data_IF_006697474002
#
_entry.id   IF_006697474002
#
_cell.length_a   1.000
_cell.length_b   1.000
_cell.length_c   1.000
_cell.angle_alpha   90.00
_cell.angle_beta   90.00
_cell.angle_gamma   90.00
#
_symmetry.space_group_name_H-M   'P 1'
#
loop_
_entity.id
_entity.type
_entity.pdbx_description
1 polymer ?
#
# COMPACT_ATOMS: atom_id res chain seq x y z
N UNK A 1 -21.06 -13.72 17.43
CA UNK A 1 -20.71 -12.12 17.26
C UNK A 1 -20.01 -12.15 16.04
N UNK A 2 -20.12 -10.96 15.57
CA UNK A 2 -19.54 -10.12 14.05
C UNK A 2 -18.45 -9.68 14.01
N UNK A 3 -18.17 -9.20 12.69
CA UNK A 3 -16.94 -8.20 12.90
C UNK A 3 -17.40 -6.92 12.71
N UNK A 4 -18.34 -6.62 11.97
CA UNK A 4 -19.04 -5.76 11.83
C UNK A 4 -20.08 -4.98 12.67
N UNK A 5 -20.15 -5.64 14.07
CA UNK A 5 -20.96 -5.24 15.17
C UNK A 5 -19.88 -4.67 15.71
N UNK A 6 -20.35 -3.27 16.05
CA UNK A 6 -19.58 -2.21 17.14
C UNK A 6 -19.60 -2.66 18.61
N UNK A 7 -18.48 -2.80 19.32
CA UNK A 7 -17.80 -3.76 20.26
C UNK A 7 -17.53 -2.28 21.19
N UNK A 8 -17.21 -2.68 22.52
CA UNK A 8 -16.81 -1.62 23.90
C UNK A 8 -15.31 -1.53 23.85
N UNK A 9 -14.57 -2.13 22.80
CA UNK A 9 -13.27 -1.86 22.75
C UNK A 9 -12.90 -0.43 22.05
N UNK A 10 -11.21 -0.55 21.75
CA UNK A 10 -10.79 0.51 21.14
C UNK A 10 -11.52 0.90 20.16
N UNK A 11 -12.02 2.25 19.70
CA UNK A 11 -12.88 2.76 18.37
C UNK A 11 -14.05 1.97 17.96
N UNK A 12 -14.74 1.33 18.86
CA UNK A 12 -15.82 0.86 18.80
C UNK A 12 -15.93 -0.95 18.19
N UNK A 13 -14.12 -1.32 18.42
CA UNK A 13 -13.66 -2.69 17.78
C UNK A 13 -13.90 -3.64 19.09
N UNK A 14 -13.53 -5.01 18.50
CA UNK A 14 -13.62 -5.89 19.79
C UNK A 14 -12.39 -6.12 20.77
N UNK A 15 -10.93 -5.54 20.09
CA UNK A 15 -9.98 -5.35 20.76
C UNK A 15 -10.05 -4.45 21.83
N UNK A 16 -9.58 -4.69 22.89
CA UNK A 16 -9.97 -3.79 24.28
C UNK A 16 -8.16 -3.26 24.52
N UNK A 17 -8.15 -2.72 25.54
CA UNK A 17 -7.27 -2.11 26.48
C UNK A 17 -6.39 -3.12 26.81
N UNK A 18 -7.06 -3.85 27.53
CA UNK A 18 -6.12 -5.27 28.21
C UNK A 18 -5.74 -6.14 27.20
N UNK A 19 -5.80 -6.28 25.97
CA UNK A 19 -5.49 -7.06 25.08
C UNK A 19 -4.06 -6.14 24.31
N UNK A 20 -3.96 -5.35 24.32
CA UNK A 20 -3.35 -4.51 23.69
C UNK A 20 -2.28 -4.52 25.00
N UNK A 21 -2.09 -4.22 26.20
CA UNK A 21 -1.87 -3.96 27.48
C UNK A 21 -0.90 -5.18 27.78
N UNK A 22 -1.29 -6.45 27.60
CA UNK A 22 -0.66 -7.61 28.14
C UNK A 22 0.45 -7.65 26.65
N UNK A 23 -0.19 -7.67 25.43
CA UNK A 23 0.92 -7.89 24.63
C UNK A 23 2.38 -6.96 24.32
N UNK A 24 2.11 -5.84 24.74
CA UNK A 24 2.81 -4.56 24.83
C UNK A 24 3.64 -5.27 26.28
N UNK A 25 3.21 -5.50 27.58
CA UNK A 25 4.13 -6.20 28.84
C UNK A 25 4.73 -7.23 28.70
N UNK A 26 4.36 -8.05 27.67
CA UNK A 26 5.57 -9.43 27.21
C UNK A 26 6.01 -9.14 26.37
N UNK A 27 5.92 -8.07 25.27
CA UNK A 27 6.92 -7.41 24.47
C UNK A 27 7.99 -6.64 24.69
N UNK A 28 7.63 -5.74 25.44
CA UNK A 28 8.55 -4.70 26.17
C UNK A 28 9.32 -5.52 27.55
N UNK A 29 8.46 -6.85 28.22
CA UNK A 29 9.32 -7.57 29.20
C UNK A 29 9.19 -6.17 30.59
N UNK A 30 7.89 -5.68 30.18
CA UNK A 30 7.59 -4.59 31.81
C UNK A 30 6.44 -5.11 32.39
N UNK A 31 6.44 -4.45 33.59
CA UNK A 31 4.82 -4.51 34.80
C UNK A 31 4.19 -3.58 34.48
N UNK A 32 4.62 -2.46 33.72
CA UNK A 32 3.89 -1.08 33.88
C UNK A 32 2.33 -1.58 32.93
N UNK A 33 1.63 -0.32 33.54
CA UNK A 33 -0.05 -0.63 32.91
C UNK A 33 -0.55 0.46 32.49
N UNK A 34 -1.29 0.82 31.97
CA UNK A 34 -1.94 1.49 31.21
C UNK A 34 -2.85 2.36 32.29
N UNK A 35 -2.20 3.60 32.39
CA UNK A 35 -3.22 4.86 33.38
C UNK A 35 -4.38 5.29 33.15
N UNK A 36 -4.88 6.31 33.53
CA UNK A 36 -6.08 6.98 33.27
C UNK A 36 -6.29 7.80 32.08
N UNK A 37 -5.22 8.18 31.36
CA UNK A 37 -4.80 9.48 30.58
C UNK A 37 -4.91 8.51 29.04
N UNK A 38 -4.85 7.35 29.39
CA UNK A 38 -4.48 6.52 27.96
C UNK A 38 -5.29 6.94 26.97
N UNK A 39 -5.17 7.39 25.70
CA UNK A 39 -5.60 7.83 24.32
C UNK A 39 -5.58 6.90 22.79
N UNK A 40 -6.77 6.33 22.85
CA UNK A 40 -6.50 6.15 21.07
C UNK A 40 -7.50 7.28 20.27
N UNK A 41 -6.39 7.76 19.38
CA UNK A 41 -7.27 8.86 17.97
C UNK A 41 -7.53 8.27 16.83
N UNK A 42 -8.42 7.80 16.54
CA UNK A 42 -8.52 7.45 14.71
C UNK A 42 -8.02 8.70 13.84
N UNK A 43 -6.76 7.35 13.44
CA UNK A 43 -5.96 8.19 12.15
C UNK A 43 -5.93 7.70 10.90
N UNK A 44 -6.83 7.20 10.95
CA UNK A 44 -7.45 6.76 9.16
C UNK A 44 -8.21 7.30 8.99
N UNK A 45 -9.27 7.61 9.78
CA UNK A 45 -10.43 8.70 8.72
C UNK A 45 -9.23 10.36 8.42
N UNK A 46 -9.93 9.98 7.30
CA UNK A 46 -9.62 11.90 6.66
C UNK A 46 -10.71 12.79 6.58
N UNK A 47 -10.70 13.64 7.56
CA UNK A 47 -11.48 14.10 7.29
C UNK A 47 -11.79 15.24 6.13
N UNK A 48 -12.25 14.83 5.24
CA UNK A 48 -12.34 15.54 4.26
C UNK A 48 -13.58 17.05 4.37
N UNK A 49 -13.09 18.42 4.50
CA UNK A 49 -13.99 19.20 4.75
C UNK A 49 -14.28 19.50 2.94
N UNK A 50 -15.67 19.38 2.88
CA UNK A 50 -16.63 19.79 1.94
C UNK A 50 -16.95 21.41 1.72
N UNK A 51 -16.67 21.94 1.14
CA UNK A 51 -17.18 23.53 1.20
C UNK A 51 -18.43 23.50 -0.29
N UNK A 52 -19.45 23.60 0.14
CA UNK A 52 -20.57 23.32 -0.86
C UNK A 52 -20.73 24.15 -0.66
N UNK A 53 -21.29 24.95 -2.35
CA UNK A 53 -21.71 26.19 -2.89
C UNK A 53 -22.40 26.75 -2.39
N UNK A 54 -23.25 25.93 -1.06
CA UNK A 54 -24.55 26.48 -0.31
C UNK A 54 -23.76 26.87 1.27
N UNK A 55 -22.68 26.74 1.83
CA UNK A 55 -22.15 27.15 2.94
C UNK A 55 -22.22 25.91 3.99
N UNK A 56 -22.92 24.74 3.61
CA UNK A 56 -23.17 23.73 4.73
C UNK A 56 -21.67 22.99 4.66
N UNK A 57 -21.53 23.39 6.06
CA UNK A 57 -20.28 22.32 6.33
C UNK A 57 -21.16 20.92 6.63
N UNK A 58 -20.46 20.22 5.50
CA UNK A 58 -20.58 18.62 5.54
C UNK A 58 -19.27 17.69 5.60
N UNK A 59 -19.14 17.72 7.25
CA UNK A 59 -18.17 16.57 7.14
C UNK A 59 -18.59 15.30 6.07
N UNK A 60 -17.42 14.69 5.77
CA UNK A 60 -17.23 13.27 5.02
C UNK A 60 -16.63 12.43 5.77
N UNK A 61 -16.91 11.29 6.42
CA UNK A 61 -16.01 10.32 6.80
C UNK A 61 -15.48 8.99 5.97
N UNK A 62 -14.54 9.56 5.60
CA UNK A 62 -14.08 8.31 4.76
C UNK A 62 -13.31 6.92 5.43
N UNK A 63 -14.00 6.00 4.78
CA UNK A 63 -13.56 4.44 5.55
C UNK A 63 -12.56 3.41 5.26
N UNK A 64 -11.53 3.31 5.70
CA UNK A 64 -10.31 2.52 5.58
C UNK A 64 -10.69 0.97 5.79
N UNK A 65 -10.20 -0.51 5.64
CA UNK A 65 -10.92 -1.81 5.79
C UNK A 65 -10.56 -2.23 7.51
N UNK A 66 -9.45 -0.76 7.47
CA UNK A 66 -9.03 -1.13 9.08
C UNK A 66 -9.22 0.09 9.73
N UNK A 67 -9.58 -0.21 11.18
CA UNK A 67 -9.29 1.33 11.45
C UNK A 67 -8.19 1.42 12.16
N UNK A 68 -7.38 2.42 12.07
CA UNK A 68 -5.82 2.72 12.57
C UNK A 68 -5.90 3.62 13.88
N UNK A 69 -5.75 3.58 15.06
CA UNK A 69 -5.46 4.23 16.44
C UNK A 69 -4.20 4.51 16.42
N UNK A 70 -4.03 5.81 16.26
CA UNK A 70 -2.83 6.18 16.95
C UNK A 70 -2.89 6.20 19.03
N UNK A 71 -2.70 5.36 19.55
CA UNK A 71 -2.20 4.92 20.79
C UNK A 71 -1.42 6.27 21.54
N UNK A 72 -2.03 6.84 21.97
CA UNK A 72 -0.92 7.43 23.52
C UNK A 72 -1.02 6.73 24.34
N UNK A 73 0.32 6.33 25.13
CA UNK A 73 -0.41 5.18 26.31
C UNK A 73 0.38 6.24 27.57
N UNK A 74 -0.37 6.22 28.13
CA UNK A 74 -0.34 6.50 30.13
C UNK A 74 0.63 5.60 30.52
N UNK A 75 1.98 5.24 30.77
CA UNK A 75 2.52 4.10 31.36
C UNK A 75 2.73 4.04 32.75
N UNK A 76 2.37 3.32 33.43
CA UNK A 76 2.30 4.05 34.74
C UNK A 76 3.18 2.59 35.71
N UNK A 77 4.03 3.41 36.75
CA UNK A 77 4.88 1.80 37.13
C UNK A 77 5.99 1.60 36.15
N UNK A 78 6.52 2.48 35.52
CA UNK A 78 7.73 1.89 34.54
C UNK A 78 8.77 1.85 35.63
N UNK A 79 9.60 0.62 35.25
CA UNK A 79 10.50 -0.07 35.81
C UNK A 79 11.99 0.96 36.11
N UNK A 80 12.44 1.38 37.06
CA UNK A 80 13.93 2.27 36.70
C UNK A 80 14.76 1.35 35.84
N UNK A 81 14.94 2.89 34.81
CA UNK A 81 16.25 2.58 33.86
C UNK A 81 15.43 1.69 32.33
N UNK A 82 14.09 1.61 32.44
CA UNK A 82 13.40 0.99 30.85
C UNK A 82 12.98 2.27 29.91
N UNK A 83 12.33 2.24 29.17
CA UNK A 83 11.96 3.60 28.13
C UNK A 83 10.81 2.83 27.18
N UNK A 84 9.95 2.57 27.69
CA UNK A 84 8.56 2.92 26.79
C UNK A 84 8.04 3.41 26.01
N UNK A 85 7.54 2.94 25.30
CA UNK A 85 7.18 3.74 23.61
C UNK A 85 5.34 4.44 24.10
N UNK A 86 5.79 5.89 24.11
CA UNK A 86 4.60 6.94 24.41
C UNK A 86 3.74 6.66 23.67
N UNK A 87 4.46 6.06 22.31
CA UNK A 87 3.29 6.35 21.30
C UNK A 87 3.12 5.16 19.85
N UNK A 88 2.59 4.42 19.31
CA UNK A 88 2.21 3.68 18.68
C UNK A 88 0.91 3.48 18.14
N UNK A 89 1.12 2.69 16.48
CA UNK A 89 -0.28 2.40 15.89
C UNK A 89 -0.70 1.03 15.89
N UNK A 90 -1.99 1.25 16.43
CA UNK A 90 -2.85 0.03 16.32
C UNK A 90 -3.93 -0.15 15.01
N UNK A 91 -3.54 -1.07 14.38
CA UNK A 91 -4.42 -1.17 13.33
C UNK A 91 -5.40 -2.75 14.00
N UNK A 92 -6.73 -2.44 13.60
CA UNK A 92 -7.64 -3.22 13.52
C UNK A 92 -8.54 -3.45 12.32
N UNK A 93 -8.83 -4.78 12.10
CA UNK A 93 -10.04 -5.00 11.42
C UNK A 93 -11.40 -4.13 11.74
N UNK A 94 -11.94 -3.45 11.03
CA UNK A 94 -13.46 -2.98 11.35
C UNK A 94 -14.08 -2.51 10.51
N UNK A 95 -15.58 -2.96 9.94
CA UNK A 95 -16.21 -2.21 9.12
C UNK A 95 -17.64 -2.37 10.04
N UNK A 96 -17.61 -0.63 9.95
CA UNK A 96 -19.16 -0.76 10.54
C UNK A 96 -19.92 -0.65 9.44
N UNK A 97 -21.31 -1.20 10.03
CA UNK A 97 -22.53 -1.63 8.98
C UNK A 97 -23.56 -0.26 9.11
N UNK A 98 -22.81 -0.06 7.98
CA UNK A 98 -23.89 1.47 7.11
C UNK A 98 -25.42 0.92 7.10
N UNK A 99 -25.94 1.60 7.69
CA UNK A 99 -27.41 1.96 8.14
C UNK A 99 -27.81 3.37 7.65
N UNK A 100 -27.43 3.62 6.03
CA UNK A 100 -28.50 4.85 6.29
C UNK A 100 -28.45 5.22 4.62
N UNK A 101 -30.31 5.66 4.61
CA UNK A 101 -30.68 5.36 3.50
C UNK A 101 -30.61 7.23 2.56
N UNK A 102 -29.69 8.02 3.18
CA UNK A 102 -30.02 9.47 2.49
C UNK A 102 -28.33 9.75 2.16
N UNK A 103 -27.66 9.07 2.34
CA UNK A 103 -26.31 9.49 1.94
C UNK A 103 -25.97 9.58 0.68
N UNK A 104 -25.81 9.84 -0.14
CA UNK A 104 -25.07 10.26 -1.87
C UNK A 104 -23.86 11.03 -1.94
N UNK A 105 -23.14 10.29 -1.57
CA UNK A 105 -21.20 10.36 -2.44
C UNK A 105 -20.58 8.86 -1.66
N UNK A 106 -20.07 8.63 -2.61
CA UNK A 106 -18.98 8.47 -3.47
C UNK A 106 -17.58 8.94 -2.66
N UNK A 107 -16.48 7.69 -2.78
CA UNK A 107 -15.06 7.64 -2.95
C UNK A 107 -14.73 6.26 -2.21
N UNK A 108 -13.95 5.69 -2.67
CA UNK A 108 -12.98 4.53 -2.31
C UNK A 108 -11.61 4.72 -1.69
N UNK A 109 -10.99 4.84 -1.02
CA UNK A 109 -9.50 4.11 -0.28
C UNK A 109 -9.79 2.87 -0.63
N UNK A 110 -8.91 2.49 -1.58
CA UNK A 110 -7.68 0.88 -1.04
C UNK A 110 -8.76 -0.35 -0.72
N UNK A 111 -9.17 -0.87 -1.80
CA UNK A 111 -9.12 -2.55 -1.76
C UNK A 111 -10.49 -3.46 -1.27
N UNK A 112 -11.71 -2.93 -1.05
CA UNK A 112 -12.87 -3.03 -1.20
C UNK A 112 -13.60 -2.53 -1.32
N UNK A 113 -14.54 -2.17 -2.34
CA UNK A 113 -16.01 -1.85 -2.39
C UNK A 113 -17.00 -2.65 -1.71
N UNK A 114 -18.27 -2.21 -1.49
CA UNK A 114 -19.32 -3.25 -1.14
C UNK A 114 -20.25 -1.82 -0.81
N UNK A 115 -20.32 -1.05 -1.21
CA UNK A 115 -21.50 0.29 -0.80
C UNK A 115 -21.97 0.90 -2.12
N UNK A 116 -20.87 0.90 -3.08
CA UNK A 116 -21.31 2.01 -4.34
C UNK A 116 -21.82 0.85 -5.48
N UNK A 117 -21.58 -0.01 -5.24
CA UNK A 117 -21.81 -1.02 -6.16
C UNK A 117 -23.11 -1.73 -6.40
N UNK A 118 -23.77 -1.57 -5.15
CA UNK A 118 -24.83 -1.78 -4.83
C UNK A 118 -26.48 -1.13 -5.03
N UNK A 119 -25.91 0.58 -5.60
CA UNK A 119 -26.68 1.53 -5.79
C UNK A 119 -26.61 1.34 -7.31
N UNK A 120 -25.65 1.19 -8.09
CA UNK A 120 -25.65 1.15 -9.42
C UNK A 120 -26.39 -0.18 -10.45
N UNK A 121 -26.20 -0.87 -9.46
CA UNK A 121 -26.68 -2.24 -10.41
C UNK A 121 -28.10 -2.51 -10.10
N UNK A 122 -29.05 -1.65 -9.71
CA UNK A 122 -30.37 -1.46 -10.17
C UNK A 122 -31.40 -2.56 -8.97
N UNK A 123 -30.38 -3.68 -8.29
CA UNK A 123 -31.10 -4.34 -7.34
C UNK A 123 -32.07 -3.69 -6.52
N UNK A 124 -33.12 -3.83 -6.40
CA UNK A 124 -34.07 -3.71 -5.53
C UNK A 124 -33.80 -4.04 -4.21
N UNK A 125 -33.79 -2.98 -3.42
CA UNK A 125 -33.69 -3.26 -1.85
C UNK A 125 -32.37 -3.77 -1.81
N UNK A 126 -31.28 -2.55 -1.59
CA UNK A 126 -30.03 -2.30 -0.47
C UNK A 126 -29.56 -2.99 0.91
N UNK A 127 -29.68 -4.53 0.44
CA UNK A 127 -29.41 -4.99 1.12
C UNK A 127 -27.80 -6.07 0.71
N UNK A 128 -26.79 -5.94 1.35
CA UNK A 128 -25.48 -7.25 1.07
C UNK A 128 -26.42 -8.30 1.33
N UNK A 129 -26.22 -9.14 0.55
CA UNK A 129 -26.75 -10.92 0.61
C UNK A 129 -25.90 -11.16 1.89
N UNK A 130 -26.52 -11.86 3.17
CA UNK A 130 -25.96 -12.46 3.86
C UNK A 130 -24.41 -13.29 3.50
N UNK A 131 -24.87 -14.17 2.15
CA UNK A 131 -23.11 -14.86 1.52
C UNK A 131 -22.51 -14.02 1.24
N UNK A 132 -22.65 -12.72 0.22
CA UNK A 132 -21.12 -11.82 0.29
C UNK A 132 -21.33 -11.04 1.86
N UNK A 133 -21.94 -11.09 2.82
CA UNK A 133 -21.04 -10.49 3.66
C UNK A 133 -19.89 -11.38 4.16
N UNK A 134 -20.56 -12.90 4.51
CA UNK A 134 -19.70 -14.08 4.77
C UNK A 134 -18.51 -14.43 4.51
N UNK A 135 -18.92 -14.51 2.99
CA UNK A 135 -17.49 -13.91 1.99
C UNK A 135 -16.36 -12.52 2.25
N UNK A 136 -16.72 -11.63 2.54
CA UNK A 136 -16.07 -10.44 2.75
C UNK A 136 -15.45 -10.56 3.58
N UNK A 137 -15.98 -11.30 4.92
CA UNK A 137 -15.25 -11.18 6.21
C UNK A 137 -14.15 -12.62 6.08
N UNK A 138 -14.42 -13.67 5.63
CA UNK A 138 -13.17 -14.63 5.02
C UNK A 138 -12.31 -13.51 4.72
N UNK A 139 -12.02 -13.11 3.39
CA UNK A 139 -11.24 -12.39 2.71
C UNK A 139 -10.68 -11.49 3.81
N UNK A 140 -11.19 -10.50 4.05
CA UNK A 140 -10.90 -9.45 5.40
C UNK A 140 -9.96 -10.12 6.20
N UNK A 141 -10.32 -11.39 6.67
CA UNK A 141 -9.31 -12.17 7.72
C UNK A 141 -8.19 -12.79 6.70
N UNK A 142 -8.62 -13.40 5.95
CA UNK A 142 -6.89 -13.73 5.23
C UNK A 142 -6.40 -12.84 4.57
N UNK A 143 -6.26 -11.93 4.39
CA UNK A 143 -5.53 -10.00 3.80
C UNK A 143 -5.01 -9.65 5.54
N UNK A 144 -5.58 -9.63 6.42
CA UNK A 144 -5.30 -9.20 7.48
C UNK A 144 -3.77 -10.43 8.03
N UNK A 145 -4.41 -12.03 8.03
CA UNK A 145 -3.47 -13.24 7.92
C UNK A 145 -2.28 -12.91 7.14
N UNK A 146 -2.56 -12.42 5.72
CA UNK A 146 -1.88 -12.43 4.84
C UNK A 146 -0.49 -11.19 5.56
N UNK A 147 -0.99 -10.22 5.86
CA UNK A 147 -0.04 -9.01 6.56
C UNK A 147 0.72 -9.39 7.63
N UNK A 148 0.48 -10.20 8.81
CA UNK A 148 0.63 -10.59 10.01
C UNK A 148 2.08 -11.86 9.40
N UNK A 149 1.56 -12.29 8.62
CA UNK A 149 2.21 -13.68 8.11
C UNK A 149 4.00 -12.82 7.40
N UNK A 150 3.42 -11.64 6.22
CA UNK A 150 4.52 -11.26 5.89
C UNK A 150 5.38 -10.07 6.55
N UNK A 151 4.35 -9.58 7.68
CA UNK A 151 5.53 -8.66 8.94
C UNK A 151 6.30 -9.61 9.70
N UNK A 152 5.67 -10.93 9.84
CA UNK A 152 6.79 -12.38 10.62
C UNK A 152 8.01 -12.38 9.60
N UNK A 153 7.64 -12.57 8.69
CA UNK A 153 9.08 -12.94 7.58
C UNK A 153 9.97 -11.82 7.47
N UNK A 154 9.34 -10.77 7.01
CA UNK A 154 9.90 -8.72 7.87
C UNK A 154 10.51 -9.18 8.75
N UNK A 155 10.08 -9.49 9.71
CA UNK A 155 10.56 -9.08 11.00
C UNK A 155 11.84 -10.55 11.46
N UNK A 156 11.66 -11.42 10.45
CA UNK A 156 12.94 -12.39 10.47
C UNK A 156 14.19 -12.04 9.68
N UNK A 157 14.10 -11.61 8.48
CA UNK A 157 14.78 -11.16 7.77
C UNK A 157 15.68 -10.29 8.11
N UNK A 158 14.98 -8.78 8.58
CA UNK A 158 15.83 -7.74 9.24
C UNK A 158 16.58 -6.65 8.26
N UNK A 159 16.19 -7.14 7.10
CA UNK A 159 17.50 -6.67 5.97
C UNK A 159 17.68 -5.17 5.53
N UNK A 160 18.48 -4.26 5.60
CA UNK A 160 18.26 -2.69 5.84
C UNK A 160 17.90 -1.87 4.67
N UNK A 161 18.06 -2.74 3.85
CA UNK A 161 17.01 -2.80 2.05
C UNK A 161 15.74 -2.54 1.94
N UNK A 162 15.15 -3.21 2.86
CA UNK A 162 14.04 -3.24 3.14
C UNK A 162 13.48 -2.28 4.23
N UNK A 163 13.29 -0.94 4.23
CA UNK A 163 12.56 0.04 4.82
C UNK A 163 11.06 -0.63 5.65
N UNK A 164 11.34 -1.31 6.26
CA UNK A 164 10.26 -2.03 7.49
C UNK A 164 11.56 -2.21 8.85
N UNK A 165 12.17 -2.19 8.77
CA UNK A 165 13.31 -2.68 9.82
C UNK A 165 14.77 -1.95 9.31
N UNK A 166 14.70 -0.51 9.95
CA UNK A 166 16.43 -0.04 10.24
C UNK A 166 17.14 -0.01 11.24
N UNK A 167 17.92 -1.13 11.60
CA UNK A 167 19.36 -0.84 12.74
C UNK A 167 20.25 0.01 11.86
N UNK A 168 20.91 0.72 12.57
CA UNK A 168 22.80 0.75 12.89
C UNK A 168 23.09 0.87 14.31
N UNK A 169 23.42 -0.23 15.10
CA UNK A 169 23.88 -0.46 16.07
C UNK A 169 25.59 -0.18 15.93
N UNK A 170 26.15 0.45 17.17
CA UNK A 170 27.53 0.10 17.99
C UNK A 170 27.32 0.27 19.26
N UNK A 171 28.03 -1.23 20.03
CA UNK A 171 28.18 -1.28 21.28
C UNK A 171 29.55 -1.03 21.61
N UNK A 172 30.11 -0.05 22.59
CA UNK A 172 31.63 0.06 22.99
C UNK A 172 31.96 1.19 24.04
N UNK A 173 31.24 0.75 24.91
CA UNK A 173 32.33 1.61 26.47
C UNK A 173 32.79 0.45 26.85
N UNK A 174 34.21 1.61 26.91
CA UNK A 174 34.96 1.11 28.34
C UNK A 174 36.64 1.82 27.81
N UNK A 175 36.72 2.98 29.05
CA UNK A 175 37.62 3.76 28.49
C UNK A 175 39.41 3.28 29.14
N UNK A 176 40.03 3.45 28.85
CA UNK A 176 41.29 4.55 29.47
C UNK A 176 42.60 4.99 28.74
N UNK A 177 43.17 6.39 28.76
CA UNK A 177 44.63 6.81 28.78
C UNK A 177 45.43 7.41 27.69
N UNK A 178 45.36 8.42 27.42
CA UNK A 178 46.28 9.41 27.19
C UNK A 178 47.22 8.62 26.39
N UNK A 179 47.60 9.40 24.75
CA UNK A 179 48.23 10.62 24.90
C UNK A 179 48.17 10.61 22.39
N UNK A 180 48.60 11.92 22.48
CA UNK A 180 48.97 12.44 21.39
C UNK A 180 49.35 11.88 20.49
N UNK A 181 48.65 12.11 18.70
CA UNK A 181 48.40 13.32 18.22
C UNK A 181 47.98 13.31 16.82
N UNK A 182 47.61 14.24 16.58
CA UNK A 182 47.02 14.85 14.94
C UNK A 182 46.44 13.97 13.99
N UNK A 183 45.19 14.68 13.86
CA UNK A 183 44.48 14.31 12.10
C UNK A 183 43.57 13.00 11.38
N UNK A 184 42.68 13.65 11.73
CA UNK A 184 41.41 12.84 11.12
C UNK A 184 40.26 13.86 11.41
N UNK A 185 39.95 15.21 10.89
CA UNK A 185 38.73 15.95 11.13
C UNK A 185 37.28 15.80 10.30
N UNK A 186 36.24 15.71 11.38
CA UNK A 186 35.29 15.85 11.04
C UNK A 186 34.13 15.13 9.92
N UNK A 187 33.55 13.73 10.43
CA UNK A 187 32.21 13.40 10.51
C UNK A 187 31.27 13.44 11.90
N UNK A 188 30.00 14.18 11.04
CA UNK A 188 29.09 14.59 12.24
C UNK A 188 29.11 13.22 12.81
N UNK A 189 29.26 12.70 14.62
CA UNK A 189 28.77 11.90 15.22
C UNK A 189 27.42 10.93 14.55
N UNK A 190 27.20 10.37 13.78
CA UNK A 190 26.05 9.18 13.45
C UNK A 190 25.12 9.50 14.58
N UNK A 191 23.91 9.67 14.35
CA UNK A 191 22.84 9.53 15.15
C UNK A 191 22.34 8.15 14.93
N UNK A 192 21.64 7.60 15.74
CA UNK A 192 21.03 6.10 16.49
C UNK A 192 20.07 5.93 15.63
N UNK A 193 19.70 5.22 14.42
CA UNK A 193 18.73 4.94 13.73
C UNK A 193 18.32 3.65 14.19
N UNK A 194 16.77 4.26 14.82
CA UNK A 194 15.86 3.55 14.94
C UNK A 194 15.37 2.27 14.00
N UNK A 195 14.77 1.11 13.88
CA UNK A 195 14.37 0.65 13.62
C UNK A 195 12.88 -0.01 13.99
N UNK A 196 12.15 0.46 12.63
CA UNK A 196 10.65 0.35 12.64
C UNK A 196 10.02 -0.59 13.44
N UNK A 197 9.39 -0.50 14.76
CA UNK A 197 9.13 -1.49 15.99
C UNK A 197 7.80 -2.26 15.24
N UNK A 198 8.35 -3.64 15.44
CA UNK A 198 6.57 -4.56 15.02
C UNK A 198 6.13 -5.02 17.35
N UNK A 199 5.45 -4.53 17.75
CA UNK A 199 5.05 -4.79 18.70
C UNK A 199 4.23 -6.03 19.31
N UNK A 200 3.39 -6.29 18.44
CA UNK A 200 2.57 -7.32 18.18
C UNK A 200 1.85 -7.49 16.85
N UNK A 201 1.76 -9.20 16.23
CA UNK A 201 0.99 -9.66 15.37
C UNK A 201 -0.10 -10.60 15.99
N UNK A 202 -1.21 -10.01 16.04
CA UNK A 202 -2.12 -10.97 16.46
C UNK A 202 -3.07 -11.77 14.99
N UNK A 203 -3.13 -12.68 14.64
CA UNK A 203 -3.79 -13.05 13.32
C UNK A 203 -5.34 -13.62 13.65
N UNK A 204 -6.05 -13.89 12.97
CA UNK A 204 -7.68 -14.60 13.14
C UNK A 204 -6.86 -15.90 13.10
N UNK A 205 -8.16 -16.66 13.63
CA UNK A 205 -7.74 -18.14 14.08
C UNK A 205 -8.94 -18.67 14.66
N UNK A 206 -9.39 -19.90 14.66
CA UNK A 206 -10.94 -20.86 14.90
C UNK A 206 -10.87 -20.70 16.46
N UNK A 207 -10.15 -20.34 17.32
CA UNK A 207 -10.68 -19.52 18.60
C UNK A 207 -10.61 -17.88 18.30
N UNK A 208 -10.10 -17.37 17.77
CA UNK A 208 -9.60 -15.89 17.63
C UNK A 208 -10.36 -15.17 17.22
N UNK A 209 -11.95 -15.57 16.32
CA UNK A 209 -12.55 -14.93 15.02
C UNK A 209 -12.60 -13.27 15.00
N UNK A 210 -12.48 -12.72 15.91
CA UNK A 210 -12.81 -11.00 16.40
C UNK A 210 -11.66 -10.28 16.78
N UNK A 211 -10.58 -10.53 17.39
CA UNK A 211 -9.59 -9.90 17.95
C UNK A 211 -8.66 -10.17 16.90
N UNK A 212 -8.41 -9.89 15.81
CA UNK A 212 -6.92 -9.74 14.97
C UNK A 212 -6.43 -8.28 14.58
N UNK A 213 -5.23 -8.06 15.40
CA UNK A 213 -4.58 -6.33 15.34
C UNK A 213 -3.27 -6.81 15.02
N UNK A 214 -2.63 -5.41 14.76
CA UNK A 214 -1.00 -5.40 14.77
C UNK A 214 -1.02 -4.30 15.41
N UNK A 215 0.13 -4.16 16.20
CA UNK A 215 0.98 -3.07 16.97
C UNK A 215 1.92 -2.75 16.92
N UNK A 216 2.28 -1.40 15.74
CA UNK A 216 3.61 -1.16 15.69
C UNK A 216 4.03 0.00 15.74
N UNK A 217 5.37 0.23 15.46
CA UNK A 217 5.99 2.23 15.96
C UNK A 217 5.27 3.04 15.16
N UNK A 218 4.99 4.09 15.90
CA UNK A 218 4.46 5.71 15.11
C UNK A 218 5.18 6.39 14.30
N UNK A 219 5.56 6.50 13.30
CA UNK A 219 6.51 7.51 12.25
C UNK A 219 5.91 9.05 12.58
N UNK A 220 6.43 9.57 13.45
CA UNK A 220 5.78 11.17 13.76
C UNK A 220 5.50 12.54 12.55
N UNK A 221 6.59 11.90 11.86
CA UNK A 221 6.61 13.04 10.55
C UNK A 221 6.85 12.45 9.18
N UNK A 222 5.79 11.73 8.84
CA UNK A 222 5.51 11.04 7.53
C UNK A 222 4.90 12.53 7.15
N UNK A 223 5.52 12.71 5.86
CA UNK A 223 4.88 13.05 4.89
C UNK A 223 3.36 12.65 3.74
N UNK A 224 2.70 13.37 3.74
CA UNK A 224 1.23 13.01 3.13
C UNK A 224 1.49 12.76 1.98
N UNK A 225 1.45 11.55 0.91
CA UNK A 225 1.57 11.90 -0.44
C UNK A 225 0.29 11.54 -0.85
N UNK A 226 -0.44 12.21 -1.73
CA UNK A 226 -2.25 12.05 -2.82
C UNK A 226 -1.42 10.78 -3.70
N UNK A 227 -2.67 10.33 -4.68
CA UNK A 227 -2.44 9.39 -5.38
C UNK A 227 -1.69 9.97 -6.54
N UNK A 228 -2.00 11.84 -7.11
CA UNK A 228 -1.38 12.36 -7.97
C UNK A 228 -0.39 13.23 -7.90
N UNK A 229 0.87 12.72 -6.57
CA UNK A 229 1.94 13.46 -6.52
C UNK A 229 2.99 12.07 -6.64
N UNK A 230 4.17 12.96 -7.55
CA UNK A 230 5.07 12.26 -8.05
C UNK A 230 5.84 12.66 -7.04
N UNK A 231 6.95 11.20 -7.20
CA UNK A 231 8.58 10.70 -6.50
C UNK A 231 9.33 11.25 -7.39
N UNK A 232 10.22 12.15 -7.40
CA UNK A 232 11.30 11.80 -7.99
C UNK A 232 11.90 10.79 -8.28
N UNK A 233 13.18 9.90 -9.24
CA UNK A 233 13.20 8.51 -9.24
C UNK A 233 14.36 8.57 -7.97
N UNK A 234 15.30 9.23 -8.05
CA UNK A 234 16.69 8.69 -7.11
C UNK A 234 15.59 8.71 -5.71
N UNK A 235 14.93 9.62 -5.17
CA UNK A 235 13.77 9.04 -4.02
C UNK A 235 13.09 7.83 -4.02
N UNK A 236 12.90 7.32 -5.49
CA UNK A 236 11.96 6.09 -5.71
C UNK A 236 12.90 4.96 -5.46
N UNK A 237 14.06 4.81 -5.67
CA UNK A 237 15.33 4.13 -5.92
C UNK A 237 15.24 3.48 -4.36
N UNK A 238 15.42 3.49 -3.43
CA UNK A 238 15.38 3.13 -2.12
C UNK A 238 14.21 1.80 -1.85
N UNK A 239 12.47 2.10 -2.31
CA UNK A 239 11.94 1.29 -2.30
C UNK A 239 11.78 0.55 -3.42
N UNK A 240 12.53 0.50 -4.92
CA UNK A 240 12.60 -0.66 -5.48
C UNK A 240 13.50 -1.30 -4.97
N UNK A 241 14.39 -1.13 -4.47
CA UNK A 241 15.38 -1.59 -3.88
C UNK A 241 14.83 -2.66 -2.85
N UNK A 242 14.09 -1.83 -1.87
CA UNK A 242 13.36 -2.57 -0.91
C UNK A 242 12.52 -3.72 -1.48
N UNK A 243 11.70 -3.79 -2.48
CA UNK A 243 10.94 -4.60 -2.89
C UNK A 243 11.67 -5.61 -3.83
N UNK A 244 12.85 -5.34 -4.60
CA UNK A 244 13.64 -5.97 -5.10
C UNK A 244 14.45 -7.53 -3.68
N UNK A 245 15.08 -6.92 -2.53
CA UNK A 245 15.18 -7.60 -1.84
C UNK A 245 13.92 -8.28 -1.19
N UNK A 246 13.00 -7.64 -0.82
CA UNK A 246 11.73 -8.88 -0.45
C UNK A 246 11.48 -9.68 -1.33
N UNK A 247 11.51 -9.51 -2.65
CA UNK A 247 11.18 -10.56 -3.37
C UNK A 247 12.49 -11.50 -3.50
N UNK A 248 13.59 -11.26 -3.52
CA UNK A 248 14.79 -12.19 -3.22
C UNK A 248 15.01 -13.13 -1.93
N UNK A 249 14.62 -12.43 -1.38
CA UNK A 249 14.52 -13.51 0.35
C UNK A 249 13.53 -14.05 0.47
N UNK A 250 12.36 -13.85 -0.11
CA UNK A 250 11.48 -14.84 -0.21
C UNK A 250 11.55 -16.12 -0.50
N UNK A 251 12.57 -16.09 -2.29
CA UNK A 251 12.93 -17.30 -3.08
C UNK A 251 13.93 -18.05 -2.22
N UNK A 252 14.23 -17.29 -1.10
CA UNK A 252 15.68 -18.18 0.06
C UNK A 252 14.61 -18.84 1.15
N UNK A 253 13.46 -18.25 1.18
CA UNK A 253 12.68 -19.33 2.44
C UNK A 253 12.17 -20.55 1.61
N UNK A 254 11.84 -21.46 2.98
CA UNK A 254 10.85 -22.78 2.61
C UNK A 254 9.86 -22.39 1.66
N UNK A 255 8.97 -22.88 1.15
CA UNK A 255 7.79 -23.12 0.51
C UNK A 255 6.46 -22.45 1.46
N UNK A 256 6.53 -23.09 2.31
CA UNK A 256 5.28 -23.40 3.66
C UNK A 256 5.68 -21.68 3.94
N UNK A 257 6.49 -20.92 4.72
CA UNK A 257 6.95 -19.72 4.85
C UNK A 257 5.74 -19.04 4.19
N UNK A 258 5.83 -18.87 2.50
CA UNK A 258 5.29 -18.33 1.54
C UNK A 258 4.10 -18.63 0.86
N UNK A 259 3.05 -19.50 1.86
CA UNK A 259 2.24 -20.32 1.10
C UNK A 259 0.85 -18.89 1.42
N UNK A 260 0.98 -18.31 2.52
CA UNK A 260 0.13 -16.99 3.07
C UNK A 260 -0.14 -16.19 1.48
N UNK A 261 1.00 -15.91 0.79
CA UNK A 261 1.06 -14.97 -0.35
C UNK A 261 -0.38 -15.38 -1.26
N UNK A 262 -1.18 -14.65 -1.45
CA UNK A 262 -2.22 -14.57 -2.52
C UNK A 262 -1.62 -14.94 -3.54
N UNK A 263 -2.20 -15.86 -4.38
CA UNK A 263 -1.85 -16.45 -5.65
C UNK A 263 -3.09 -15.45 -6.81
N UNK A 264 -3.35 -16.35 -7.91
CA UNK A 264 -4.00 -15.92 -8.90
C UNK A 264 -5.50 -15.17 -8.20
N UNK A 265 -5.84 -15.47 -6.80
CA UNK A 265 -7.01 -15.08 -6.21
C UNK A 265 -6.78 -13.95 -5.83
N UNK A 266 -5.41 -13.24 -5.55
CA UNK A 266 -5.11 -11.79 -4.93
C UNK A 266 -5.24 -11.25 -6.50
N UNK A 267 -5.49 -11.77 -7.66
CA UNK A 267 -5.29 -10.98 -9.21
C UNK A 267 -7.02 -10.42 -9.02
N UNK A 268 -7.71 -11.83 -8.97
CA UNK A 268 -9.21 -12.06 -9.18
C UNK A 268 -10.15 -11.19 -8.23
N UNK A 269 -9.58 -11.48 -6.59
CA UNK A 269 -10.13 -10.46 -5.89
C UNK A 269 -10.30 -9.19 -6.06
N UNK A 270 -8.56 -8.39 -6.91
CA UNK A 270 -8.86 -7.33 -7.43
C UNK A 270 -9.87 -7.15 -8.38
N UNK A 271 -9.96 -7.85 -9.36
CA UNK A 271 -10.96 -7.48 -9.99
C UNK A 271 -12.37 -7.62 -9.99
N UNK A 272 -12.60 -8.77 -9.31
CA UNK A 272 -14.26 -8.85 -8.95
C UNK A 272 -14.10 -7.36 -8.15
N UNK A 273 -13.56 -7.32 -7.65
CA UNK A 273 -13.61 -5.53 -6.46
C UNK A 273 -13.71 -4.48 -7.22
N UNK A 274 -12.74 -4.48 -8.65
CA UNK A 274 -12.98 -3.27 -9.13
C UNK A 274 -14.22 -3.35 -10.22
N UNK A 275 -14.45 -4.04 -11.02
CA UNK A 275 -15.15 -4.21 -12.01
C UNK A 275 -16.64 -4.89 -12.02
N UNK A 276 -16.64 -5.40 -10.66
CA UNK A 276 -18.44 -5.89 -10.05
C UNK A 276 -19.58 -4.82 -10.65
N UNK A 277 -20.32 -4.68 -11.40
CA UNK A 277 -21.44 -4.11 -11.52
C UNK A 277 -21.20 -2.55 -12.17
N UNK A 278 -20.25 -2.26 -12.45
CA UNK A 278 -19.82 -0.83 -13.25
C UNK A 278 -19.93 -1.03 -14.61
N UNK A 279 -20.50 -0.38 -15.51
CA UNK A 279 -20.62 -0.51 -17.02
C UNK A 279 -19.28 0.30 -17.05
N UNK A 280 -18.09 -0.59 -17.85
CA UNK A 280 -17.27 -0.34 -18.17
C UNK A 280 -17.23 1.37 -19.11
N UNK A 281 -17.64 1.44 -20.29
CA UNK A 281 -17.77 2.06 -21.10
C UNK A 281 -18.24 3.60 -20.08
N UNK A 282 -18.99 3.63 -19.17
CA UNK A 282 -18.78 4.65 -18.28
C UNK A 282 -17.78 5.17 -17.34
N UNK A 283 -16.81 4.14 -17.08
CA UNK A 283 -15.80 4.62 -16.57
C UNK A 283 -14.74 5.17 -17.03
N UNK A 284 -15.07 5.49 -18.46
CA UNK A 284 -14.06 5.63 -19.68
C UNK A 284 -14.59 7.31 -20.38
N UNK A 285 -15.70 7.61 -19.63
CA UNK A 285 -16.36 8.59 -20.36
C UNK A 285 -15.67 10.06 -20.26
N UNK A 286 -14.59 10.11 -18.94
CA UNK A 286 -13.86 11.14 -18.70
C UNK A 286 -12.31 11.17 -19.32
N UNK A 287 -12.87 10.17 -20.31
CA UNK A 287 -11.01 10.22 -21.34
C UNK A 287 -11.19 11.54 -22.15
N UNK A 288 -12.82 11.99 -22.62
CA UNK A 288 -12.93 13.11 -23.60
C UNK A 288 -12.83 14.25 -23.19
N UNK A 289 -12.47 14.71 -21.52
CA UNK A 289 -12.15 15.72 -20.74
C UNK A 289 -10.63 16.12 -21.41
N UNK A 290 -9.87 14.57 -21.20
CA UNK A 290 -8.44 14.66 -21.21
C UNK A 290 -8.10 15.00 -22.71
N UNK A 291 -8.38 14.46 -24.07
CA UNK A 291 -8.05 14.18 -24.90
C UNK A 291 -9.11 14.64 -26.04
N UNK A 292 -8.72 15.00 -27.34
CA UNK A 292 -9.38 15.23 -28.21
C UNK A 292 -10.46 14.13 -28.88
N UNK A 293 -11.38 14.22 -29.52
CA UNK A 293 -12.39 13.00 -29.83
C UNK A 293 -11.89 11.29 -30.59
N UNK A 294 -10.45 11.64 -31.16
CA UNK A 294 -10.21 10.38 -32.00
C UNK A 294 -9.01 9.78 -31.16
N UNK A 295 -8.50 10.82 -30.09
CA UNK A 295 -7.51 10.47 -28.87
C UNK A 295 -8.35 9.59 -28.01
N UNK A 296 -9.47 9.84 -27.65
CA UNK A 296 -10.09 10.03 -26.47
C UNK A 296 -11.28 8.25 -27.01
N UNK A 297 -11.66 8.26 -28.12
CA UNK A 297 -11.83 6.98 -28.61
C UNK A 297 -10.45 5.88 -28.48
N UNK A 298 -9.61 5.99 -29.38
CA UNK A 298 -8.68 5.01 -28.80
C UNK A 298 -8.26 4.73 -27.64
N UNK A 299 -7.84 5.42 -26.92
CA UNK A 299 -7.68 4.94 -25.34
C UNK A 299 -9.32 4.08 -24.61
N UNK A 300 -10.35 4.71 -24.73
CA UNK A 300 -11.17 3.96 -24.36
C UNK A 300 -11.40 2.80 -25.49
N UNK A 301 -11.18 1.86 -26.50
CA UNK A 301 -10.88 1.31 -27.22
C UNK A 301 -10.05 -0.04 -26.51
N UNK A 302 -8.98 0.84 -26.22
CA UNK A 302 -7.52 0.24 -25.48
C UNK A 302 -8.10 -0.51 -24.26
N UNK A 303 -8.62 0.53 -23.65
CA UNK A 303 -8.90 0.38 -22.01
C UNK A 303 -10.08 -0.71 -21.93
N UNK A 304 -10.71 -0.89 -22.37
CA UNK A 304 -12.13 -1.30 -22.77
C UNK A 304 -11.70 -2.63 -23.52
N UNK A 305 -10.57 -2.82 -24.14
CA UNK A 305 -10.13 -4.22 -24.67
C UNK A 305 -8.84 -5.63 -23.48
N UNK A 306 -8.45 -4.32 -22.87
CA UNK A 306 -7.85 -4.83 -21.49
C UNK A 306 -8.31 -5.40 -20.09
N UNK A 307 -9.91 -4.64 -20.34
CA UNK A 307 -10.62 -4.85 -19.22
C UNK A 307 -11.37 -6.55 -19.53
N UNK A 308 -11.31 -6.73 -20.92
CA UNK A 308 -11.95 -8.18 -21.39
C UNK A 308 -10.72 -8.99 -21.21
N UNK A 309 -9.44 -8.45 -21.13
CA UNK A 309 -8.13 -9.44 -21.15
C UNK A 309 -8.25 -10.01 -19.72
N UNK A 310 -8.41 -9.29 -18.54
CA UNK A 310 -7.73 -9.34 -16.94
C UNK A 310 -8.33 -10.62 -16.89
N UNK A 311 -8.75 -11.30 -17.02
CA UNK A 311 -9.17 -12.77 -16.26
C UNK A 311 -8.21 -13.90 -16.84
N UNK A 312 -7.68 -13.16 -18.34
CA UNK A 312 -6.44 -14.39 -18.46
C UNK A 312 -4.75 -13.78 -18.18
N UNK A 313 -4.94 -12.86 -17.29
CA UNK A 313 -3.83 -11.89 -16.43
C UNK A 313 -3.59 -12.93 -15.08
N UNK A 314 -4.22 -13.42 -14.34
CA UNK A 314 -4.63 -14.39 -13.46
C UNK A 314 -3.84 -15.50 -13.42
N UNK A 315 -3.47 -15.97 -14.73
CA UNK A 315 -2.82 -17.17 -15.07
C UNK A 315 -1.12 -16.79 -16.36
N UNK A 316 -1.35 -15.05 -16.46
CA UNK A 316 0.03 -14.64 -16.98
C UNK A 316 1.59 -15.28 -17.00
N UNK A 317 1.63 -15.62 -15.82
CA UNK A 317 3.16 -16.39 -15.80
C UNK A 317 2.96 -17.88 -16.37
N UNK A 318 1.87 -18.29 -16.22
CA UNK A 318 1.75 -20.12 -16.54
C UNK A 318 1.59 -19.77 -18.55
N UNK A 319 0.84 -18.59 -18.77
CA UNK A 319 1.19 -18.77 -20.29
C UNK A 319 2.16 -17.96 -21.01
N UNK A 320 2.46 -17.39 -20.32
CA UNK A 320 4.01 -16.54 -21.05
C UNK A 320 5.15 -17.20 -20.37
N UNK A 321 5.26 -18.06 -19.86
CA UNK A 321 6.49 -18.42 -18.80
C UNK A 321 7.24 -17.50 -18.24
N UNK A 322 6.58 -16.56 -17.52
CA UNK A 322 7.21 -15.84 -16.58
C UNK A 322 7.69 -16.38 -15.39
N UNK A 323 8.50 -16.24 -14.73
CA UNK A 323 9.17 -16.67 -13.22
C UNK A 323 7.77 -15.73 -12.52
N UNK A 324 7.87 -16.05 -11.21
CA UNK A 324 6.93 -15.80 -10.45
C UNK A 324 7.75 -15.32 -9.26
N UNK A 325 7.66 -14.36 -8.70
CA UNK A 325 8.28 -13.93 -7.37
C UNK A 325 6.78 -13.63 -6.13
N UNK A 326 7.41 -12.94 -4.93
CA UNK A 326 6.23 -12.60 -4.11
C UNK A 326 6.35 -10.86 -4.47
N UNK A 327 5.35 -10.30 -4.39
CA UNK A 327 5.20 -9.11 -4.53
C UNK A 327 5.08 -8.71 -3.38
N UNK A 328 4.72 -7.30 -3.15
CA UNK A 328 3.78 -6.65 -2.28
C UNK A 328 2.45 -6.33 -2.74
N UNK A 329 2.29 -6.43 -3.73
CA UNK A 329 0.48 -6.70 -4.20
C UNK A 329 -0.07 -5.42 -4.64
N UNK A 330 0.13 -4.77 -3.47
CA UNK A 330 -0.19 -3.06 -3.28
C UNK A 330 0.55 -1.72 -3.23
N UNK A 331 1.84 -1.71 -3.96
CA UNK A 331 2.69 -0.63 -3.27
C UNK A 331 2.15 0.66 -4.26
N UNK A 332 2.31 1.74 -3.84
CA UNK A 332 2.02 2.77 -4.27
C UNK A 332 2.48 3.83 -3.34
N UNK A 333 2.47 5.53 -3.71
CA UNK A 333 2.73 6.31 -2.71
C UNK A 333 2.50 6.43 -0.89
N UNK A 334 1.06 5.89 -1.47
CA UNK A 334 0.16 6.20 -0.09
C UNK A 334 0.37 5.06 1.08
N UNK A 335 1.37 3.84 0.33
CA UNK A 335 1.86 2.73 0.84
C UNK A 335 3.56 2.70 1.25
N UNK A 336 4.18 4.08 0.83
CA UNK A 336 5.61 4.35 1.01
C UNK A 336 5.63 5.61 2.43
N UNK A 337 5.38 5.32 3.40
CA UNK A 337 5.64 6.09 4.39
C UNK A 337 7.00 7.03 4.36
N UNK A 338 7.35 7.92 3.87
CA UNK A 338 8.39 8.99 3.68
C UNK A 338 8.25 10.04 4.66
N UNK A 339 9.82 10.74 5.11
CA UNK A 339 10.00 11.99 5.44
C UNK A 339 10.67 12.89 4.43
N UNK A 340 10.19 14.30 4.41
CA UNK A 340 10.50 15.39 4.18
C UNK A 340 11.95 15.45 4.74
N UNK A 341 13.18 15.97 3.66
CA UNK A 341 14.26 16.99 4.20
C UNK A 341 13.84 17.60 3.88
N UNK A 342 14.59 18.93 4.72
CA UNK A 342 14.70 20.25 4.57
C UNK A 342 15.03 20.92 2.61
N UNK A 343 15.93 19.95 2.20
CA UNK A 343 15.72 20.19 0.38
C UNK A 343 14.87 19.79 -0.27
N UNK A 344 13.98 18.90 0.46
CA UNK A 344 12.68 18.94 -0.21
C UNK A 344 12.80 17.08 -0.66
N UNK A 345 13.97 16.64 -0.77
CA UNK A 345 13.86 15.51 -0.88
C UNK A 345 13.04 13.97 -0.25
N UNK A 346 12.77 12.83 -0.24
CA UNK A 346 11.89 12.10 0.53
C UNK A 346 12.74 11.33 1.05
N UNK A 347 12.88 10.51 2.05
CA UNK A 347 13.19 9.97 2.50
C UNK A 347 12.55 8.60 3.04
N UNK A 348 12.25 7.37 2.11
CA UNK A 348 11.76 6.00 2.54
C UNK A 348 11.95 5.96 3.93
N UNK A 349 11.22 5.89 4.91
CA UNK A 349 10.99 4.95 6.44
C UNK A 349 10.61 3.69 6.60
N UNK A 350 9.26 4.05 5.47
CA UNK A 350 8.91 2.43 5.58
C UNK A 350 8.09 2.37 4.78
N UNK A 351 8.11 1.08 4.12
CA UNK A 351 6.47 0.54 3.31
C UNK A 351 5.66 -0.31 4.31
N UNK A 352 4.35 -0.12 4.11
CA UNK A 352 3.57 -0.80 4.86
C UNK A 352 2.15 -1.34 4.04
N UNK A 353 1.54 -1.79 4.81
CA UNK A 353 -0.06 -2.66 3.88
C UNK A 353 0.09 -3.93 3.22
N UNK A 354 1.53 -4.26 3.87
CA UNK A 354 1.45 -5.85 3.37
C UNK A 354 0.09 -6.85 3.07
N UNK A 355 -0.78 -6.33 3.11
CA UNK A 355 -2.12 -7.16 3.30
C UNK A 355 -2.38 -8.06 2.05
N UNK A 356 -1.72 -7.49 0.94
CA UNK A 356 -1.69 -8.16 -0.53
C UNK A 356 -0.89 -8.79 -1.32
N UNK A 357 -0.06 -9.22 -0.49
CA UNK A 357 1.43 -9.90 -0.96
C UNK A 357 0.97 -10.90 -1.73
N UNK A 358 1.45 -11.29 -2.68
CA UNK A 358 0.70 -11.81 -3.85
C UNK A 358 2.03 -12.80 -4.61
N UNK A 359 2.21 -13.45 -4.67
CA UNK A 359 2.85 -14.84 -5.35
C UNK A 359 2.93 -14.42 -6.96
N UNK A 360 3.10 -13.73 -8.01
CA UNK A 360 2.84 -13.62 -9.32
C UNK A 360 4.31 -13.22 -9.89
N UNK A 361 4.30 -12.54 -11.27
CA UNK A 361 5.73 -11.88 -12.00
C UNK A 361 5.88 -10.75 -11.36
N UNK A 362 7.53 -10.28 -11.93
CA UNK A 362 8.52 -9.25 -11.04
C UNK A 362 7.77 -8.26 -11.42
N UNK A 363 6.88 -8.29 -12.35
CA UNK A 363 6.37 -6.68 -13.00
C UNK A 363 4.96 -6.28 -12.31
N UNK A 364 4.76 -6.47 -11.59
CA UNK A 364 3.47 -6.03 -11.00
C UNK A 364 3.63 -4.80 -9.79
N UNK A 365 4.55 -4.68 -8.83
CA UNK A 365 4.62 -3.93 -7.87
C UNK A 365 5.72 -2.65 -8.91
N UNK A 366 6.34 -3.50 -10.02
CA UNK A 366 7.23 -2.02 -10.72
C UNK A 366 6.27 -1.68 -11.28
N UNK A 367 5.07 -2.30 -11.75
CA UNK A 367 4.16 -1.28 -12.69
C UNK A 367 3.47 -0.36 -12.45
N UNK A 368 3.31 -0.52 -11.07
CA UNK A 368 2.98 0.44 -9.60
C UNK A 368 3.18 1.28 -9.21
N UNK A 369 4.21 1.07 -9.17
CA UNK A 369 5.80 2.40 -8.61
C UNK A 369 6.25 2.93 -9.95
N UNK A 370 7.24 2.50 -10.80
CA UNK A 370 7.35 2.93 -12.06
C UNK A 370 5.93 4.28 -12.69
N UNK A 371 5.17 3.06 -12.91
CA UNK A 371 4.15 3.82 -13.65
C UNK A 371 3.24 5.25 -13.03
N UNK A 372 3.18 4.67 -11.42
CA UNK A 372 2.37 5.30 -10.63
C UNK A 372 2.43 6.37 -9.95
N UNK A 373 4.03 6.27 -9.59
CA UNK A 373 4.67 6.81 -8.78
C UNK A 373 5.78 7.98 -9.60
N UNK A 374 6.31 7.70 -10.71
CA UNK A 374 7.49 8.61 -10.99
C UNK A 374 6.57 9.47 -11.91
N UNK A 375 6.96 11.25 -12.18
CA UNK A 375 6.84 11.68 -13.13
C UNK A 375 7.02 11.02 -14.32
N UNK A 376 6.39 12.08 -15.47
CA UNK A 376 6.62 11.63 -17.19
C UNK A 376 7.80 11.48 -17.72
N UNK A 377 8.49 12.08 -17.37
CA UNK A 377 10.18 12.32 -17.75
C UNK A 377 10.76 11.28 -16.89
N UNK A 378 10.66 11.19 -15.66
CA UNK A 378 11.57 10.52 -14.83
C UNK A 378 11.48 8.59 -15.50
N UNK A 379 10.17 8.82 -15.79
CA UNK A 379 9.48 6.95 -16.48
C UNK A 379 10.00 6.79 -17.69
N UNK A 380 9.76 8.03 -18.63
CA UNK A 380 10.26 7.91 -20.03
C UNK A 380 12.05 7.37 -19.98
N UNK A 381 12.46 8.39 -19.63
CA UNK A 381 14.19 8.96 -19.14
C UNK A 381 14.94 7.61 -18.54
N UNK A 382 14.06 7.25 -17.10
CA UNK A 382 15.01 6.33 -16.38
C UNK A 382 14.38 4.97 -16.52
N UNK A 383 13.22 4.88 -16.76
CA UNK A 383 12.14 3.69 -16.37
C UNK A 383 13.17 2.43 -16.49
N UNK A 384 14.26 2.20 -17.62
CA UNK A 384 14.60 0.87 -17.96
C UNK A 384 15.83 0.90 -17.05
N UNK A 385 16.60 2.03 -16.34
CA UNK A 385 18.16 2.35 -15.22
C UNK A 385 16.63 1.81 -13.86
N UNK A 386 16.14 2.28 -13.91
CA UNK A 386 15.21 1.79 -12.30
C UNK A 386 14.95 0.30 -12.55
N UNK A 387 14.28 -0.14 -13.61
CA UNK A 387 13.57 -1.61 -13.97
C UNK A 387 15.69 -2.12 -13.43
N UNK A 388 16.75 -2.02 -14.36
CA UNK A 388 17.72 -2.38 -13.85
C UNK A 388 18.26 -2.57 -12.82
N UNK A 389 18.35 -1.10 -11.30
CA UNK A 389 17.96 -1.52 -10.41
C UNK A 389 17.58 -2.75 -9.47
N UNK A 390 15.98 -2.75 -9.86
CA UNK A 390 15.39 -4.17 -9.37
C UNK A 390 16.36 -5.18 -9.62
N UNK A 391 16.40 -5.66 -10.47
CA UNK A 391 17.21 -6.72 -11.56
C UNK A 391 18.41 -7.01 -10.74
N UNK A 392 19.50 -5.80 -10.64
CA UNK A 392 20.43 -6.34 -9.97
C UNK A 392 20.18 -6.42 -8.38
N UNK A 393 19.59 -5.63 -7.93
CA UNK A 393 19.68 -5.92 -6.61
C UNK A 393 18.83 -7.67 -6.21
N UNK A 394 17.90 -8.02 -7.13
CA UNK A 394 17.48 -9.13 -6.70
C UNK A 394 18.75 -10.24 -7.24
N UNK A 395 19.25 -10.16 -8.03
CA UNK A 395 20.40 -11.18 -8.52
C UNK A 395 21.25 -11.17 -7.21
N UNK A 396 21.72 -10.05 -6.90
CA UNK A 396 22.76 -10.19 -5.74
C UNK A 396 22.65 -10.46 -4.33
N UNK A 397 21.13 -10.36 -4.08
CA UNK A 397 20.49 -10.48 -3.09
C UNK A 397 20.24 -12.04 -3.06
N UNK A 398 19.66 -12.72 -4.27
CA UNK A 398 19.09 -13.83 -4.15
C UNK A 398 20.72 -15.14 -4.86
N UNK A 399 21.49 -14.46 -5.44
CA UNK A 399 22.92 -15.13 -5.34
C UNK A 399 22.99 -15.40 -6.58
N UNK A 400 21.80 -15.53 -7.72
CA UNK A 400 21.85 -16.04 -8.89
C UNK A 400 20.89 -14.84 -10.10
N UNK A 401 21.30 -15.40 -10.87
CA UNK A 401 20.02 -14.71 -11.76
C UNK A 401 18.73 -15.65 -12.18
N UNK A 402 17.78 -15.00 -11.65
CA UNK A 402 16.06 -15.65 -11.63
C UNK A 402 15.43 -15.47 -13.63
N UNK A 403 15.58 -14.14 -13.91
CA UNK A 403 15.22 -13.43 -15.24
C UNK A 403 16.30 -12.46 -15.55
N UNK A 404 16.16 -12.83 -16.78
CA UNK A 404 17.01 -11.08 -17.59
C UNK A 404 15.94 -9.69 -17.49
N UNK A 405 17.05 -8.81 -17.33
CA UNK A 405 16.50 -7.48 -17.87
C UNK A 405 15.05 -7.40 -18.82
N UNK A 406 15.39 -8.46 -19.81
CA UNK A 406 14.36 -8.15 -20.93
C UNK A 406 12.86 -9.08 -20.53
N UNK A 407 13.22 -9.65 -19.80
CA UNK A 407 12.07 -10.85 -19.05
C UNK A 407 11.35 -9.70 -18.29
N UNK A 408 12.08 -9.30 -17.35
CA UNK A 408 11.77 -8.73 -16.16
C UNK A 408 10.57 -6.92 -16.87
N UNK A 409 11.40 -6.57 -17.79
CA UNK A 409 10.72 -5.52 -19.16
C UNK A 409 9.15 -5.59 -19.46
N UNK A 410 9.83 -6.83 -20.08
CA UNK A 410 7.99 -7.81 -20.49
C UNK A 410 7.58 -8.11 -19.14
N UNK A 411 7.73 -8.35 -18.31
CA UNK A 411 7.19 -8.39 -17.20
C UNK A 411 5.94 -6.92 -17.06
N UNK A 412 7.01 -6.32 -16.87
CA UNK A 412 6.42 -4.90 -16.14
C UNK A 412 5.48 -3.94 -17.43
N UNK A 413 5.87 -4.19 -18.76
CA UNK A 413 5.07 -4.32 -19.73
C UNK A 413 3.50 -4.71 -19.68
N UNK A 414 3.64 -5.79 -19.78
CA UNK A 414 2.54 -6.77 -19.29
C UNK A 414 1.66 -6.21 -18.20
N UNK A 415 2.44 -6.00 -17.16
CA UNK A 415 1.57 -5.55 -16.35
C UNK A 415 0.78 -3.75 -16.29
N UNK A 416 1.49 -2.98 -16.83
CA UNK A 416 1.25 -1.31 -17.02
C UNK A 416 -0.51 -1.28 -17.27
N UNK A 417 -0.87 -1.72 -18.39
CA UNK A 417 -2.26 -2.12 -19.03
C UNK A 417 -3.05 -2.77 -17.73
N UNK A 418 -2.80 -3.55 -17.06
CA UNK A 418 -3.51 -4.35 -15.70
C UNK A 418 -3.82 -3.17 -14.80
N UNK A 419 -2.44 -2.25 -14.06
CA UNK A 419 -2.86 -1.10 -13.63
C UNK A 419 -3.34 -0.33 -13.68
N UNK A 420 -3.04 0.08 -15.56
CA UNK A 420 -3.50 1.01 -16.32
C UNK A 420 -5.56 1.26 -15.70
N UNK A 421 -5.98 -0.06 -15.97
CA UNK A 421 -7.38 -0.36 -16.27
C UNK A 421 -7.91 -0.08 -14.85
N UNK A 422 -7.35 -0.52 -13.73
CA UNK A 422 -7.68 0.14 -12.51
C UNK A 422 -7.28 1.60 -11.81
N UNK A 423 -6.49 2.18 -11.86
CA UNK A 423 -5.90 3.38 -11.56
C UNK A 423 -5.73 4.27 -11.85
N UNK A 424 -6.63 4.32 -13.11
CA UNK A 424 -6.71 5.79 -14.24
C UNK A 424 -7.80 6.39 -14.23
N UNK A 425 -9.02 5.31 -14.02
CA UNK A 425 -10.48 5.49 -13.10
C UNK A 425 -10.55 5.82 -11.75
N UNK A 426 -10.04 5.88 -11.22
CA UNK A 426 -9.40 6.25 -9.91
C UNK A 426 -8.87 7.54 -9.60
N UNK A 427 -7.83 7.81 -10.42
CA UNK A 427 -7.11 9.25 -10.48
C UNK A 427 -8.21 9.71 -10.93
N UNK A 428 -8.72 9.92 -12.23
CA UNK A 428 -10.28 10.91 -12.75
C UNK A 428 -11.48 10.57 -11.17
N UNK A 429 -11.47 9.97 -10.61
CA UNK A 429 -12.35 10.52 -9.32
C UNK A 429 -11.74 11.32 -8.46
N UNK A 430 -10.45 11.28 -8.41
CA UNK A 430 -9.89 11.95 -7.16
C UNK A 430 -9.52 13.42 -7.13
N UNK A 431 -10.05 14.15 -8.12
CA UNK A 431 -9.58 15.45 -8.91
C UNK A 431 -10.16 16.53 -8.33
N UNK A 432 -10.79 15.89 -7.15
CA UNK A 432 -11.82 17.19 -6.28
C UNK A 432 -11.60 16.96 -4.53
N UNK A 433 -10.57 16.57 -4.34
CA UNK A 433 -10.44 16.73 -2.74
C UNK A 433 -9.43 16.56 -2.08
N UNK A 434 -8.43 17.37 -1.65
CA UNK A 434 -8.27 17.92 -0.02
C UNK A 434 -7.64 19.54 -0.41
N UNK A 435 -7.33 20.39 -1.30
CA UNK A 435 -6.76 21.27 -1.39
C UNK A 435 -7.55 22.70 -1.26
N UNK A 436 -6.97 23.64 -0.75
CA UNK A 436 -7.72 25.43 -0.65
C UNK A 436 -7.59 25.36 -2.12
N UNK A 437 -8.28 26.58 -2.33
CA UNK A 437 -8.50 27.23 -3.82
C UNK A 437 -7.60 27.68 -4.32
N UNK A 438 -6.58 28.15 -3.79
CA UNK A 438 -5.22 28.51 -4.13
C UNK A 438 -4.29 27.01 -4.63
N UNK A 439 -4.14 26.06 -3.29
CA UNK A 439 -3.52 25.08 -4.44
C UNK A 439 -4.02 24.43 -5.37
N UNK A 440 -5.44 24.44 -5.38
CA UNK A 440 -6.41 23.91 -6.68
C UNK A 440 -5.82 24.26 -7.81
N UNK A 441 -5.50 26.00 -7.97
CA UNK A 441 -5.01 26.07 -8.98
C UNK A 441 -3.62 25.85 -9.73
N UNK A 442 -2.83 25.76 -8.92
CA UNK A 442 -1.43 24.94 -9.62
C UNK A 442 -0.95 23.44 -9.71
N UNK A 443 -1.72 22.73 -8.38
CA UNK A 443 -1.54 21.20 -8.90
C UNK A 443 -2.59 20.71 -9.75
N UNK A 444 -3.49 21.13 -10.20
CA UNK A 444 -4.42 20.35 -10.95
C UNK A 444 -3.88 20.23 -12.99
N UNK A 445 -3.20 21.00 -13.10
CA UNK A 445 -2.20 20.92 -14.40
C UNK A 445 -1.56 19.63 -14.53
N UNK A 446 -0.50 19.96 -13.58
CA UNK A 446 0.61 19.31 -13.47
C UNK A 446 0.04 17.61 -13.56
N UNK A 447 -1.25 17.49 -12.13
CA UNK A 447 -1.94 16.53 -12.26
C UNK A 447 -2.53 16.20 -13.46
N UNK A 448 -3.17 16.76 -14.33
CA UNK A 448 -3.68 16.42 -15.58
C UNK A 448 -2.67 16.02 -16.99
N UNK A 449 -1.65 16.83 -16.66
CA UNK A 449 -0.40 16.77 -17.39
C UNK A 449 0.35 15.04 -17.47
N UNK A 450 0.25 14.75 -15.73
CA UNK A 450 0.96 13.17 -15.36
C UNK A 450 -0.22 12.19 -15.69
N UNK A 451 -1.21 12.40 -15.78
CA UNK A 451 -2.42 11.43 -16.21
C UNK A 451 -2.60 11.30 -17.79
N UNK A 452 -2.60 12.46 -18.56
CA UNK A 452 -2.28 12.46 -20.00
C UNK A 452 -0.78 11.44 -20.33
N UNK A 453 -0.09 11.77 -19.97
CA UNK A 453 1.10 11.21 -20.05
C UNK A 453 0.89 9.52 -19.74
N UNK A 454 0.61 9.27 -18.58
CA UNK A 454 0.66 7.67 -18.02
C UNK A 454 -0.59 7.03 -18.94
N UNK A 455 -1.25 7.78 -19.54
CA UNK A 455 -2.31 6.97 -20.80
C UNK A 455 -1.54 7.12 -22.11
N UNK A 456 -0.93 8.25 -22.80
CA UNK A 456 -0.30 7.64 -23.87
C UNK A 456 0.79 6.71 -23.64
N UNK A 457 1.09 6.55 -22.91
CA UNK A 457 2.48 5.70 -22.21
C UNK A 457 1.71 4.37 -22.58
N UNK A 458 0.61 3.92 -21.40
CA UNK A 458 -0.13 2.63 -21.92
C UNK A 458 -0.25 2.49 -23.51
N UNK A 459 -0.88 3.48 -24.55
CA UNK A 459 -1.09 3.15 -25.51
C UNK A 459 0.22 2.95 -26.31
N UNK A 460 0.92 3.47 -25.74
CA UNK A 460 2.65 3.30 -26.68
C UNK A 460 2.54 1.76 -26.18
N UNK A 461 2.65 0.88 -25.08
CA UNK A 461 2.80 -0.14 -24.58
C UNK A 461 2.17 -1.12 -25.23
N UNK A 462 0.48 -1.03 -25.03
CA UNK A 462 -0.08 -1.65 -25.70
C UNK A 462 0.18 -1.88 -27.34
N UNK A 463 0.38 -0.63 -28.13
CA UNK A 463 0.93 -1.15 -29.46
C UNK A 463 2.12 -2.12 -29.53
N UNK A 464 3.21 -2.08 -28.64
CA UNK A 464 4.59 -3.09 -28.26
C UNK A 464 4.03 -4.26 -27.88
N UNK A 465 2.97 -4.52 -26.57
CA UNK A 465 2.43 -5.80 -26.20
C UNK A 465 1.68 -6.68 -27.72
N UNK A 466 1.01 -5.60 -28.53
CA UNK A 466 0.07 -6.13 -29.75
C UNK A 466 1.31 -6.93 -30.91
N UNK A 467 2.01 -6.59 -31.18
CA UNK A 467 3.21 -6.76 -32.28
C UNK A 467 3.81 -8.03 -31.23
N UNK A 468 4.67 -7.77 -30.31
CA UNK A 468 5.42 -8.95 -29.72
C UNK A 468 4.75 -10.08 -29.08
N UNK A 469 3.56 -10.46 -28.47
CA UNK A 469 2.83 -10.95 -27.95
C UNK A 469 1.36 -11.29 -28.16
N UNK A 470 0.97 -11.68 -29.55
CA UNK A 470 -0.26 -11.36 -30.55
C UNK A 470 -1.10 -12.15 -30.12
N UNK A 471 -0.72 -13.47 -29.87
CA UNK A 471 -1.70 -14.62 -29.68
C UNK A 471 -2.13 -14.28 -28.08
N UNK A 472 -1.50 -13.76 -26.84
CA UNK A 472 -2.30 -13.68 -25.61
C UNK A 472 -2.35 -12.25 -25.87
N UNK A 473 -2.52 -11.44 -26.81
CA UNK A 473 -3.21 -10.10 -26.73
C UNK A 473 -4.52 -10.47 -27.47
N UNK A 474 -4.51 -10.73 -28.89
CA UNK A 474 -5.54 -10.86 -29.42
C UNK A 474 -6.82 -11.64 -29.23
N UNK A 475 -6.66 -12.38 -28.69
CA UNK A 475 -7.84 -13.48 -28.41
C UNK A 475 -8.22 -13.39 -27.03
#
# INVERSE_FOLDING_TARGET
>A
MSLYAASNGILETHVTWEDIEADLQEKLCTRATFGDNKKAVNISEMKVRHFSKKNEKKEKIQGFLSRIALIEADWQGVEKGKTLPQKFVLKVIFKKKFINKKFKCFQMPSVLPTFEVTKMMNLEDGQIGEKKLKNLAIAIKECHNAEVAALKILTKLKHPDIPFTKVSIFYGGITFLKTRSRLWNFFPKKARMKSFQVYSLKPFDEENQLKGYLITEYISNAYNMCIHTSIPADDLIPAIRGLATFSALCELLPAEETQFALGRKGLELHFEEFFEGIDPCKKYEKLRDLFDEDHAEKATKVFLHYHKLLPKYTNIGETLGFKMVLNHGDLWQGNMLCSKSEDGHLKLEALIDWQTVTRVSPGLDLAKVLWGCLPAEDRRERGNELIGFYRDTFTKVYGKELFSFDELLDCYKFYVPVVAVVIVPDMMMFENFDETPEEKKEESPKEREKLIAMIEDFLVIHEDNMKRFPDFTIN
#
